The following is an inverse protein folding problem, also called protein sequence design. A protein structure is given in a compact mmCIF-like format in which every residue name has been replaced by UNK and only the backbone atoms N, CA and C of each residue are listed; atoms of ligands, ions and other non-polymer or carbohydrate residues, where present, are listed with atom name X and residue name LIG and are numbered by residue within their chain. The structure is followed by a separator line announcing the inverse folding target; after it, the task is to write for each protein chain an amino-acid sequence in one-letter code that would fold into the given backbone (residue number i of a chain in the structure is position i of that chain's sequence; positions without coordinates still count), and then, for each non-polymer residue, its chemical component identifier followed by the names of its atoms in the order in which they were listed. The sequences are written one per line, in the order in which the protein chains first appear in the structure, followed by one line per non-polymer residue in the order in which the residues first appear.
data_IF_966924758831
#
_entry.id   IF_966924758831
#
_cell.length_a   1.000
_cell.length_b   1.000
_cell.length_c   1.000
_cell.angle_alpha   90.00
_cell.angle_beta   90.00
_cell.angle_gamma   90.00
#
_symmetry.space_group_name_H-M   'P 1'
#
loop_
_entity.id
_entity.type
_entity.pdbx_description
1 polymer ?
#
# COMPACT_ATOMS: atom_id res chain seq x y z
N UNK A 1 -28.86 -73.65 -43.50
CA UNK A 1 -27.79 -73.74 -44.86
C UNK A 1 -28.59 -72.62 -45.54
N UNK A 2 -28.39 -71.41 -46.60
CA UNK A 2 -27.61 -70.81 -47.28
C UNK A 2 -26.84 -69.41 -46.73
N UNK A 3 -25.52 -69.70 -47.10
CA UNK A 3 -24.58 -68.53 -47.33
C UNK A 3 -24.93 -68.07 -48.80
N UNK A 4 -25.54 -66.49 -48.61
CA UNK A 4 -25.90 -65.98 -50.39
C UNK A 4 -24.82 -65.43 -50.31
N UNK A 5 -23.70 -65.43 -51.37
CA UNK A 5 -22.40 -64.62 -51.51
C UNK A 5 -22.81 -63.31 -51.85
N UNK A 6 -22.21 -62.77 -51.01
CA UNK A 6 -22.35 -60.59 -50.94
C UNK A 6 -20.89 -60.48 -52.06
N UNK A 7 -21.55 -60.49 -53.39
CA UNK A 7 -20.19 -59.95 -54.24
C UNK A 7 -20.97 -58.87 -55.15
N UNK A 8 -20.40 -57.99 -55.56
CA UNK A 8 -20.53 -57.01 -56.82
C UNK A 8 -21.56 -56.23 -56.41
N UNK A 9 -21.14 -54.86 -55.78
CA UNK A 9 -21.41 -53.31 -55.61
C UNK A 9 -20.43 -52.93 -56.87
N UNK A 10 -21.05 -52.77 -57.77
CA UNK A 10 -20.39 -51.41 -59.05
C UNK A 10 -19.62 -51.10 -58.48
N UNK A 11 -18.15 -51.12 -58.49
CA UNK A 11 -16.63 -50.62 -58.24
C UNK A 11 -16.80 -49.36 -59.43
N UNK A 12 -17.33 -48.61 -60.03
CA UNK A 12 -17.59 -47.72 -61.63
C UNK A 12 -15.87 -47.15 -61.42
N UNK A 13 -15.12 -47.69 -61.75
CA UNK A 13 -13.68 -47.31 -61.88
C UNK A 13 -13.72 -45.64 -62.29
N UNK A 14 -13.61 -44.35 -61.05
CA UNK A 14 -13.78 -43.25 -61.17
C UNK A 14 -11.96 -43.61 -61.46
N UNK A 15 -11.49 -43.90 -62.54
CA UNK A 15 -9.94 -43.41 -63.13
C UNK A 15 -10.07 -41.89 -62.66
N UNK A 16 -9.15 -41.62 -62.37
CA UNK A 16 -9.60 -40.03 -61.93
C UNK A 16 -8.62 -39.08 -63.54
N UNK A 17 -9.64 -38.26 -63.93
CA UNK A 17 -9.26 -37.93 -65.43
C UNK A 17 -7.95 -37.63 -65.41
N UNK A 18 -7.23 -37.99 -65.96
CA UNK A 18 -5.70 -38.14 -67.15
C UNK A 18 -5.65 -36.40 -67.04
N UNK A 19 -4.88 -35.69 -66.07
CA UNK A 19 -4.37 -34.31 -65.98
C UNK A 19 -3.08 -33.87 -66.99
N UNK A 20 -3.45 -33.23 -67.81
CA UNK A 20 -2.64 -32.83 -69.03
C UNK A 20 -1.44 -32.27 -67.84
N UNK A 21 -0.05 -32.82 -68.62
CA UNK A 21 1.24 -32.51 -67.61
C UNK A 21 1.11 -30.66 -67.31
N UNK A 22 0.37 -29.81 -67.92
CA UNK A 22 0.24 -28.09 -67.54
C UNK A 22 -1.05 -28.50 -66.09
N UNK A 23 -1.68 -28.81 -65.93
CA UNK A 23 -2.91 -29.41 -64.64
C UNK A 23 -2.33 -29.73 -63.43
N UNK A 24 -0.84 -30.63 -63.37
CA UNK A 24 0.27 -31.32 -62.23
C UNK A 24 0.89 -30.08 -62.12
N UNK A 25 1.80 -29.41 -62.62
CA UNK A 25 2.44 -27.89 -61.96
C UNK A 25 1.38 -27.48 -61.60
N UNK A 26 0.47 -26.94 -61.87
CA UNK A 26 -0.57 -26.18 -61.24
C UNK A 26 -1.11 -26.67 -59.37
N UNK A 27 -1.63 -28.10 -59.41
CA UNK A 27 -1.63 -28.59 -58.48
C UNK A 27 -0.54 -28.93 -57.60
N UNK A 28 0.72 -29.05 -57.99
CA UNK A 28 1.95 -28.68 -57.54
C UNK A 28 2.39 -27.68 -56.61
N UNK A 29 2.39 -26.25 -57.52
CA UNK A 29 2.30 -25.04 -57.22
C UNK A 29 1.64 -24.56 -55.52
N UNK A 30 -0.03 -25.24 -55.90
CA UNK A 30 -0.60 -24.91 -54.98
C UNK A 30 -0.55 -25.39 -53.46
N UNK A 31 -0.09 -26.75 -53.80
CA UNK A 31 0.19 -27.48 -52.31
C UNK A 31 1.46 -26.92 -51.51
N UNK A 32 2.88 -26.33 -52.66
CA UNK A 32 3.67 -25.78 -51.74
C UNK A 32 3.19 -24.25 -51.33
N UNK A 33 2.20 -23.58 -51.90
CA UNK A 33 1.92 -22.08 -51.22
C UNK A 33 1.14 -22.56 -49.91
N UNK A 34 0.21 -23.57 -49.84
CA UNK A 34 -0.24 -23.83 -48.95
C UNK A 34 0.18 -24.55 -47.85
N UNK A 35 1.68 -25.21 -47.84
CA UNK A 35 2.15 -25.62 -46.55
C UNK A 35 2.85 -24.18 -46.45
N UNK A 36 3.19 -23.27 -47.36
CA UNK A 36 4.70 -22.24 -47.06
C UNK A 36 3.72 -21.27 -46.32
N UNK A 37 2.20 -20.67 -46.57
CA UNK A 37 1.06 -20.45 -45.19
C UNK A 37 1.06 -20.83 -44.32
N UNK A 38 1.01 -22.29 -44.39
CA UNK A 38 0.67 -22.38 -42.84
C UNK A 38 1.77 -22.41 -42.18
N UNK A 39 3.25 -23.04 -42.41
CA UNK A 39 4.63 -22.11 -42.20
C UNK A 39 4.58 -21.13 -41.17
N UNK A 40 4.81 -20.38 -42.30
CA UNK A 40 5.03 -18.78 -42.15
C UNK A 40 3.57 -18.26 -41.22
N UNK A 41 2.30 -18.52 -41.01
CA UNK A 41 1.42 -18.33 -39.88
C UNK A 41 1.70 -18.89 -38.81
N UNK A 42 2.09 -20.64 -38.22
CA UNK A 42 2.68 -20.92 -37.67
C UNK A 42 3.81 -20.25 -36.54
N UNK A 43 4.67 -19.87 -37.77
CA UNK A 43 6.08 -18.88 -37.07
C UNK A 43 5.65 -18.02 -36.66
N UNK A 44 4.89 -16.91 -37.64
CA UNK A 44 4.11 -15.67 -36.93
C UNK A 44 3.49 -15.56 -35.44
N UNK A 45 2.58 -16.54 -35.33
CA UNK A 45 1.99 -16.78 -34.22
C UNK A 45 2.90 -17.02 -33.26
N UNK A 46 3.80 -17.98 -33.20
CA UNK A 46 4.84 -18.48 -32.29
C UNK A 46 5.90 -16.80 -31.81
N UNK A 47 5.95 -16.39 -32.83
CA UNK A 47 6.88 -14.98 -32.51
C UNK A 47 6.44 -14.02 -31.83
N UNK A 48 4.75 -13.64 -32.12
CA UNK A 48 4.36 -12.62 -31.71
C UNK A 48 3.57 -13.09 -29.95
N UNK A 49 3.23 -13.99 -29.91
CA UNK A 49 1.98 -14.95 -29.08
C UNK A 49 3.03 -14.92 -27.53
N UNK A 50 3.86 -15.31 -27.89
CA UNK A 50 5.14 -15.73 -26.87
C UNK A 50 5.42 -14.60 -25.91
N UNK A 51 5.53 -13.65 -26.71
CA UNK A 51 6.48 -12.49 -26.12
C UNK A 51 5.66 -11.49 -24.85
N UNK A 52 4.40 -11.53 -25.00
CA UNK A 52 4.08 -10.85 -23.68
C UNK A 52 4.15 -11.99 -22.03
N UNK A 53 4.09 -13.22 -22.66
CA UNK A 53 4.01 -14.31 -21.06
C UNK A 53 5.48 -14.71 -20.67
N UNK A 54 6.32 -14.76 -21.71
CA UNK A 54 7.76 -15.55 -21.03
C UNK A 54 8.16 -14.24 -19.82
N UNK A 55 7.43 -13.01 -19.88
CA UNK A 55 7.99 -11.75 -18.88
C UNK A 55 7.41 -12.01 -17.49
N UNK A 56 6.96 -12.92 -16.70
CA UNK A 56 6.09 -13.10 -15.53
C UNK A 56 6.92 -13.90 -14.76
N UNK A 57 8.09 -14.37 -14.50
CA UNK A 57 8.91 -14.95 -13.08
C UNK A 57 10.29 -14.37 -13.20
N UNK A 58 10.40 -13.12 -12.90
CA UNK A 58 11.56 -12.46 -12.80
C UNK A 58 11.98 -11.29 -12.57
N UNK A 59 10.64 -10.25 -13.04
CA UNK A 59 10.85 -8.94 -13.43
C UNK A 59 10.50 -8.03 -12.56
N UNK A 60 9.31 -8.75 -12.05
CA UNK A 60 8.36 -7.32 -10.65
C UNK A 60 9.58 -7.91 -9.19
N UNK A 61 10.13 -8.33 -9.29
CA UNK A 61 11.49 -8.65 -8.33
C UNK A 61 12.22 -7.48 -8.55
N UNK A 62 13.03 -7.31 -9.86
CA UNK A 62 13.84 -6.13 -10.15
C UNK A 62 13.62 -5.08 -10.03
N UNK A 63 12.57 -4.29 -10.30
CA UNK A 63 11.88 -3.16 -9.98
C UNK A 63 11.69 -2.96 -8.38
N UNK A 64 11.51 -3.74 -7.55
CA UNK A 64 11.17 -3.08 -6.32
C UNK A 64 13.24 -3.18 -5.60
N UNK A 65 13.56 -3.97 -5.95
CA UNK A 65 15.38 -3.56 -5.28
C UNK A 65 15.83 -2.70 -6.10
N UNK A 66 15.19 -2.52 -7.33
CA UNK A 66 15.95 -0.89 -7.92
C UNK A 66 15.20 0.15 -7.50
N UNK A 67 13.92 0.15 -7.01
CA UNK A 67 13.49 1.23 -6.21
C UNK A 67 14.05 1.64 -4.60
N UNK A 68 14.38 0.82 -4.22
CA UNK A 68 14.98 0.41 -2.77
C UNK A 68 16.33 0.54 -2.83
N UNK A 69 17.36 0.53 -3.86
CA UNK A 69 18.49 0.64 -4.17
C UNK A 69 18.63 2.80 -4.20
N UNK A 70 17.96 3.17 -5.49
CA UNK A 70 17.64 4.66 -4.91
C UNK A 70 17.40 5.03 -3.94
N UNK A 71 16.85 4.52 -3.41
CA UNK A 71 16.01 5.32 -1.87
C UNK A 71 17.71 5.10 -1.06
N UNK A 72 17.98 3.81 -0.97
CA UNK A 72 19.49 3.54 -0.15
C UNK A 72 20.80 4.39 -0.43
N UNK A 73 20.64 5.31 -1.75
CA UNK A 73 21.53 6.24 -2.59
C UNK A 73 21.32 7.83 -2.52
N UNK A 74 20.26 7.90 -2.06
CA UNK A 74 19.52 9.07 -2.07
C UNK A 74 18.73 9.75 -0.57
N UNK A 75 19.61 10.96 -0.45
CA UNK A 75 19.31 12.10 0.47
C UNK A 75 18.60 13.01 -0.04
N UNK A 76 17.58 13.23 0.75
CA UNK A 76 16.56 14.12 -0.25
C UNK A 76 17.17 15.73 0.48
N UNK A 77 17.11 16.09 1.97
CA UNK A 77 16.87 17.07 2.63
C UNK A 77 18.28 17.46 2.60
N UNK A 78 19.19 16.32 2.76
CA UNK A 78 20.59 16.62 2.42
C UNK A 78 21.33 16.53 4.23
N UNK A 79 20.77 16.26 4.76
CA UNK A 79 21.34 16.12 6.51
C UNK A 79 22.47 14.83 6.05
N UNK A 80 22.55 14.38 5.55
CA UNK A 80 23.87 12.76 5.36
C UNK A 80 23.03 11.54 5.67
N UNK A 81 21.47 11.76 6.05
CA UNK A 81 20.75 10.16 5.95
C UNK A 81 20.72 9.70 4.50
N UNK A 82 20.36 8.79 4.65
CA UNK A 82 19.67 8.04 3.40
C UNK A 82 18.37 7.96 3.40
N UNK A 83 17.40 8.56 2.37
CA UNK A 83 15.57 8.13 2.59
C UNK A 83 15.09 7.15 3.09
N UNK A 84 15.86 6.02 2.35
CA UNK A 84 15.61 4.39 3.02
C UNK A 84 16.05 4.70 4.90
N UNK A 85 17.01 5.11 5.25
CA UNK A 85 17.42 4.94 6.59
C UNK A 85 16.16 5.88 6.87
N UNK A 86 15.99 7.05 6.81
CA UNK A 86 14.60 7.66 7.61
C UNK A 86 13.46 7.15 7.12
N UNK A 87 12.87 6.61 6.40
CA UNK A 87 11.13 5.65 6.18
C UNK A 87 11.71 4.26 6.89
N UNK A 88 12.62 3.66 6.60
CA UNK A 88 12.80 2.33 7.28
C UNK A 88 13.43 2.05 8.64
N UNK A 89 14.56 2.57 8.94
CA UNK A 89 15.34 2.74 10.14
C UNK A 89 14.93 3.64 11.54
N UNK A 90 15.09 5.30 11.04
CA UNK A 90 14.80 6.29 12.02
C UNK A 90 13.17 6.46 12.22
N UNK A 91 12.76 6.45 11.22
CA UNK A 91 11.05 6.65 10.77
C UNK A 91 10.80 8.32 10.92
N UNK A 92 12.30 9.14 10.35
CA UNK A 92 12.07 10.53 10.42
C UNK A 92 11.31 10.60 8.76
N UNK A 93 11.82 12.40 8.98
CA UNK A 93 11.04 12.48 7.25
C UNK A 93 12.46 13.22 6.30
N UNK A 94 12.07 12.11 5.36
CA UNK A 94 13.51 12.38 4.03
C UNK A 94 13.06 13.85 3.51
N UNK A 95 12.23 15.00 3.83
CA UNK A 95 11.98 16.04 2.87
C UNK A 95 12.52 17.25 4.19
N UNK A 96 12.74 16.82 5.79
CA UNK A 96 13.31 17.73 6.83
C UNK A 96 14.65 17.47 6.96
N UNK A 97 15.15 18.16 7.19
CA UNK A 97 16.49 17.74 7.81
C UNK A 97 16.54 17.56 9.39
N UNK A 98 15.71 18.39 10.30
CA UNK A 98 15.01 18.40 11.24
C UNK A 98 13.52 17.74 11.06
N UNK A 99 13.40 16.98 11.61
CA UNK A 99 11.99 16.36 11.52
C UNK A 99 10.86 16.40 13.18
N UNK A 100 11.79 16.95 14.04
CA UNK A 100 11.17 17.55 15.19
C UNK A 100 10.83 18.39 15.34
N UNK A 101 11.65 19.50 14.60
CA UNK A 101 11.61 21.36 14.33
C UNK A 101 12.01 21.73 15.70
N UNK A 102 13.22 21.21 16.30
CA UNK A 102 13.76 21.66 17.51
C UNK A 102 15.13 22.15 17.57
N UNK A 103 15.32 21.88 16.12
CA UNK A 103 17.42 22.74 16.08
C UNK A 103 18.02 21.81 15.45
N UNK A 104 18.45 20.94 16.22
CA UNK A 104 19.53 19.78 15.65
C UNK A 104 18.97 19.46 14.35
N UNK A 105 19.82 18.40 13.37
CA UNK A 105 19.13 17.77 12.29
C UNK A 105 19.12 16.49 12.70
N UNK A 106 17.91 15.39 11.82
CA UNK A 106 18.30 13.75 12.54
C UNK A 106 19.06 13.32 12.49
N UNK A 107 20.47 13.31 11.53
CA UNK A 107 21.69 13.42 11.18
C UNK A 107 22.46 13.28 12.70
N UNK A 108 22.46 14.57 13.12
CA UNK A 108 23.17 14.71 14.19
C UNK A 108 23.22 14.58 15.50
N UNK A 109 21.30 14.17 15.64
CA UNK A 109 20.88 13.85 17.10
C UNK A 109 21.33 12.22 17.17
N UNK A 110 21.13 11.55 16.03
CA UNK A 110 21.84 9.85 15.98
C UNK A 110 23.37 9.65 16.16
N UNK A 111 24.18 11.41 15.83
CA UNK A 111 25.58 11.03 15.98
C UNK A 111 25.71 11.42 17.66
N UNK A 112 24.51 12.47 18.38
CA UNK A 112 24.66 12.29 20.10
C UNK A 112 24.15 11.42 20.67
N UNK A 113 23.71 10.05 20.21
CA UNK A 113 22.56 9.27 20.29
C UNK A 113 21.26 10.00 20.96
N UNK A 114 20.51 10.69 20.85
CA UNK A 114 19.24 11.58 20.76
C UNK A 114 18.21 10.40 19.85
N UNK A 115 17.39 11.27 20.25
CA UNK A 115 16.13 10.28 19.38
C UNK A 115 15.65 11.56 18.42
N UNK A 116 15.44 11.72 17.28
CA UNK A 116 15.58 12.42 15.73
C UNK A 116 14.00 12.49 15.91
N UNK A 117 12.95 12.08 16.62
CA UNK A 117 11.56 12.14 16.59
C UNK A 117 11.25 12.65 17.63
N UNK A 118 11.94 13.47 18.79
CA UNK A 118 11.71 13.97 20.36
C UNK A 118 12.22 15.06 20.42
N UNK A 119 11.45 16.43 20.58
CA UNK A 119 12.16 17.51 20.62
C UNK A 119 12.82 17.48 22.37
N UNK A 120 14.18 18.09 21.84
CA UNK A 120 14.92 18.87 22.95
C UNK A 120 14.32 19.44 24.51
N UNK A 121 14.38 18.49 25.20
CA UNK A 121 13.90 18.39 26.51
C UNK A 121 11.93 18.33 26.75
N UNK A 122 11.71 17.25 25.79
CA UNK A 122 10.66 16.51 25.95
C UNK A 122 10.88 15.25 26.40
N UNK A 123 9.70 14.32 27.11
CA UNK A 123 10.16 12.68 27.44
C UNK A 123 8.93 12.10 26.48
N UNK A 124 9.67 11.49 25.00
CA UNK A 124 8.98 10.84 24.26
C UNK A 124 9.25 9.46 24.64
N UNK A 125 9.95 8.74 25.46
CA UNK A 125 10.05 7.61 25.80
C UNK A 125 9.23 7.38 26.92
N UNK A 126 8.10 8.33 27.31
CA UNK A 126 7.07 7.54 28.10
C UNK A 126 5.80 7.67 26.96
N UNK A 127 4.91 6.30 27.63
CA UNK A 127 3.62 5.68 26.68
C UNK A 127 2.65 6.76 27.31
N UNK A 128 2.51 7.58 27.20
CA UNK A 128 1.42 8.85 27.58
C UNK A 128 0.92 8.48 28.83
N UNK A 129 1.83 9.00 29.75
CA UNK A 129 1.16 8.57 31.35
C UNK A 129 0.35 10.26 31.60
N UNK A 130 -0.67 10.18 30.77
CA UNK A 130 -1.80 11.10 31.85
C UNK A 130 -1.84 11.49 33.36
N UNK A 131 -0.79 11.86 33.32
CA UNK A 131 -0.61 12.24 34.90
C UNK A 131 -2.07 12.78 35.75
N UNK A 132 -3.14 11.71 35.72
CA UNK A 132 -4.17 12.24 36.74
C UNK A 132 -4.22 12.26 37.54
N UNK A 133 -4.47 13.53 38.54
CA UNK A 133 -4.70 13.66 40.14
C UNK A 133 -4.56 12.49 40.69
N UNK A 134 -3.70 12.06 41.35
CA UNK A 134 -3.42 11.14 42.41
C UNK A 134 -4.61 10.38 43.11
N UNK A 135 -5.45 9.97 42.75
CA UNK A 135 -6.61 9.08 42.93
C UNK A 135 -7.07 8.04 41.67
N UNK A 136 -6.37 7.92 40.87
CA UNK A 136 -6.96 6.87 39.91
C UNK A 136 -6.02 5.71 39.84
N UNK A 137 -6.55 4.38 40.13
CA UNK A 137 -5.49 3.38 40.50
C UNK A 137 -4.77 3.06 38.31
N UNK A 138 -3.93 3.08 38.62
CA UNK A 138 -2.48 2.61 37.47
C UNK A 138 -3.68 2.37 36.37
N UNK A 139 -4.33 2.92 35.28
CA UNK A 139 -3.97 3.08 34.03
C UNK A 139 -2.76 2.72 33.29
N UNK A 140 -2.08 1.81 33.49
CA UNK A 140 -0.77 1.22 32.75
C UNK A 140 -1.48 1.33 31.32
N UNK A 141 -0.87 2.29 30.40
CA UNK A 141 -1.03 1.73 28.71
C UNK A 141 -0.63 0.76 28.64
N UNK A 142 -1.02 -0.49 29.62
CA UNK A 142 -1.10 -1.77 28.55
C UNK A 142 -2.73 -1.67 27.88
N UNK A 143 -2.96 -1.47 26.49
CA UNK A 143 -4.01 -2.30 25.89
C UNK A 143 -3.31 -3.52 26.51
N UNK A 144 -4.36 -4.30 27.70
CA UNK A 144 -4.58 -5.66 27.78
C UNK A 144 -5.18 -6.31 26.59
N UNK A 145 -4.80 -6.81 25.76
CA UNK A 145 -5.03 -7.68 24.96
C UNK A 145 -4.72 -9.00 25.86
N UNK A 146 -5.97 -9.40 27.22
CA UNK A 146 -5.63 -10.39 27.72
C UNK A 146 -6.92 -10.97 26.96
N UNK A 147 -5.85 -11.97 25.95
CA UNK A 147 -7.14 -13.47 25.56
C UNK A 147 -7.67 -13.53 26.71
N UNK A 148 -8.98 -14.09 26.64
CA UNK A 148 -10.36 -14.61 26.88
C UNK A 148 -10.94 -13.74 27.66
N UNK A 149 -12.11 -13.17 27.65
CA UNK A 149 -13.51 -14.07 27.26
C UNK A 149 -14.56 -13.21 26.87
N UNK A 150 -15.40 -13.43 25.66
CA UNK A 150 -17.22 -13.15 25.48
C UNK A 150 -17.47 -11.97 26.04
N UNK A 151 -17.51 -11.24 24.82
CA UNK A 151 -19.14 -10.63 24.72
C UNK A 151 -18.94 -9.51 24.17
N UNK A 152 -19.38 -9.36 22.97
CA UNK A 152 -20.52 -9.02 21.58
C UNK A 152 -20.26 -7.12 22.05
N UNK A 153 -19.97 -7.05 20.52
CA UNK A 153 -20.58 -5.56 20.27
C UNK A 153 -20.51 -4.58 20.58
N UNK A 154 -20.07 -3.65 20.51
CA UNK A 154 -20.00 -2.08 20.45
C UNK A 154 -19.10 -0.95 21.06
N UNK A 155 -18.30 -0.82 20.29
CA UNK A 155 -16.90 -0.18 20.55
C UNK A 155 -16.81 1.26 19.69
N UNK A 156 -17.82 1.59 19.48
CA UNK A 156 -17.70 2.80 18.76
C UNK A 156 -18.58 4.07 20.17
N UNK A 157 -19.53 3.90 21.11
CA UNK A 157 -20.43 5.02 21.92
C UNK A 157 -19.80 4.86 23.21
N UNK A 158 -18.35 4.46 23.85
CA UNK A 158 -18.22 4.50 25.14
C UNK A 158 -16.90 6.06 25.34
N UNK A 159 -16.58 6.09 23.95
CA UNK A 159 -15.40 7.35 24.30
C UNK A 159 -16.06 8.81 24.08
N UNK A 160 -17.48 8.55 24.27
CA UNK A 160 -17.89 10.21 23.84
C UNK A 160 -18.61 10.97 24.69
N UNK A 161 -18.68 10.09 25.65
CA UNK A 161 -19.78 10.35 27.26
C UNK A 161 -18.66 10.42 28.15
N UNK A 162 -17.76 10.24 28.33
CA UNK A 162 -16.35 10.18 29.61
C UNK A 162 -15.44 11.63 29.04
N UNK A 163 -15.53 12.02 27.70
CA UNK A 163 -14.59 13.39 27.57
C UNK A 163 -15.43 14.49 27.56
N UNK A 164 -16.94 14.88 27.84
CA UNK A 164 -17.56 15.77 28.25
C UNK A 164 -17.19 16.23 29.35
N UNK A 165 -17.13 15.38 30.42
CA UNK A 165 -16.97 16.23 31.96
C UNK A 165 -15.74 16.67 32.07
N UNK A 166 -14.54 16.25 32.11
CA UNK A 166 -13.75 16.19 32.71
C UNK A 166 -12.34 16.75 31.83
N UNK A 167 -12.66 17.65 30.31
CA UNK A 167 -11.79 18.24 30.14
C UNK A 167 -10.38 19.20 30.48
N UNK A 168 -9.44 19.86 31.26
CA UNK A 168 -9.07 20.55 31.63
C UNK A 168 -8.34 21.36 30.67
N UNK A 169 -8.24 22.55 31.54
CA UNK A 169 -8.39 24.00 30.20
C UNK A 169 -6.79 23.79 29.51
N UNK A 170 -5.60 22.90 29.87
CA UNK A 170 -4.52 23.11 29.88
C UNK A 170 -4.49 21.94 28.89
N UNK A 171 -4.97 20.79 29.16
CA UNK A 171 -5.44 19.61 27.83
C UNK A 171 -6.13 20.38 26.83
N UNK A 172 -7.29 21.19 26.95
CA UNK A 172 -7.88 21.81 25.47
C UNK A 172 -6.93 22.37 24.74
N UNK A 173 -6.10 23.64 25.34
CA UNK A 173 -4.77 24.49 25.08
C UNK A 173 -3.98 23.49 23.98
N UNK A 174 -3.35 21.98 24.29
CA UNK A 174 -2.48 21.01 23.96
C UNK A 174 -2.80 20.91 22.73
N UNK A 175 -4.26 20.24 23.06
CA UNK A 175 -5.13 20.01 21.75
C UNK A 175 -5.47 20.36 20.99
N UNK A 176 -5.58 21.70 21.09
CA UNK A 176 -5.96 23.03 20.23
C UNK A 176 -4.23 23.19 19.22
N UNK A 177 -3.48 22.72 19.89
CA UNK A 177 -2.02 23.71 19.17
C UNK A 177 -1.71 22.20 18.59
N UNK A 178 -2.01 20.85 18.36
CA UNK A 178 -2.00 20.27 18.23
C UNK A 178 -2.41 19.66 17.12
N UNK A 179 -3.51 20.29 16.35
CA UNK A 179 -4.73 20.81 15.28
C UNK A 179 -4.11 21.64 14.79
N UNK A 180 -3.28 22.76 15.16
CA UNK A 180 -2.85 23.80 14.37
C UNK A 180 -3.30 25.13 14.88
N UNK A 181 -4.13 24.99 15.79
CA UNK A 181 -4.10 27.20 16.92
C UNK A 181 -2.68 26.83 17.12
N UNK A 182 -2.49 28.52 16.80
CA UNK A 182 -1.47 29.20 17.34
C UNK A 182 -1.32 29.61 18.28
N UNK A 183 -0.61 28.98 19.26
CA UNK A 183 -0.13 29.29 20.77
C UNK A 183 -0.51 31.11 21.16
N UNK A 184 0.00 31.76 20.46
CA UNK A 184 -0.15 33.06 20.72
C UNK A 184 -1.90 33.54 20.84
N UNK A 185 -2.64 33.02 20.28
CA UNK A 185 -4.27 32.95 19.98
C UNK A 185 -5.25 32.72 21.70
N UNK A 186 -3.99 31.12 21.52
CA UNK A 186 -4.65 30.75 22.97
C UNK A 186 -4.46 31.47 24.03
N UNK A 187 -3.51 32.19 24.32
CA UNK A 187 -2.75 32.94 25.33
C UNK A 187 -3.17 33.88 25.76
N UNK A 188 -4.48 34.63 24.53
CA UNK A 188 -4.89 35.74 24.86
C UNK A 188 -6.49 35.50 24.97
N UNK A 189 -6.99 34.25 25.52
CA UNK A 189 -7.77 33.54 25.98
C UNK A 189 -8.21 32.90 27.21
N UNK A 190 -8.87 33.24 28.22
CA UNK A 190 -8.88 33.03 29.47
C UNK A 190 -8.86 31.24 29.64
N UNK A 191 -9.07 30.68 30.78
CA UNK A 191 -8.88 28.92 30.63
C UNK A 191 -10.43 29.31 31.07
N UNK A 192 -11.28 29.95 31.57
CA UNK A 192 -12.63 29.73 31.33
C UNK A 192 -13.41 30.11 30.40
N UNK A 193 -13.06 30.97 29.88
CA UNK A 193 -13.79 31.46 28.26
C UNK A 193 -13.20 30.30 27.13
N UNK A 194 -12.07 29.43 27.18
CA UNK A 194 -12.22 28.43 26.39
C UNK A 194 -12.69 26.94 26.49
N UNK A 195 -12.98 27.01 28.09
CA UNK A 195 -13.75 25.84 28.06
C UNK A 195 -15.22 25.95 28.35
N UNK A 196 -15.93 27.28 28.68
CA UNK A 196 -17.05 27.63 28.10
C UNK A 196 -17.39 27.55 26.34
N UNK A 197 -16.84 27.95 25.69
CA UNK A 197 -16.16 27.90 24.42
C UNK A 197 -16.61 26.75 23.97
N UNK A 198 -15.69 25.53 24.57
CA UNK A 198 -15.69 24.27 24.19
C UNK A 198 -17.62 23.46 24.33
N UNK A 199 -17.35 23.65 25.60
CA UNK A 199 -18.86 23.24 25.98
C UNK A 199 -19.71 23.73 25.52
N UNK A 200 -20.06 25.18 24.80
CA UNK A 200 -21.37 25.69 23.66
C UNK A 200 -21.17 25.00 22.66
N UNK A 201 -20.00 24.42 21.99
CA UNK A 201 -19.78 23.83 20.84
C UNK A 201 -20.73 22.29 20.75
N UNK A 202 -19.78 21.92 21.94
CA UNK A 202 -20.97 20.22 22.34
C UNK A 202 -21.89 20.30 22.67
N UNK A 203 -22.56 21.45 23.41
CA UNK A 203 -23.84 21.47 23.36
C UNK A 203 -24.94 21.78 22.11
N UNK A 204 -24.14 22.09 21.43
CA UNK A 204 -24.57 22.86 20.31
C UNK A 204 -24.77 21.63 18.85
N UNK A 205 -23.65 20.22 19.20
CA UNK A 205 -24.01 19.44 18.25
C UNK A 205 -25.14 18.54 19.22
N UNK A 206 -25.71 18.56 19.82
CA UNK A 206 -26.58 17.45 20.78
C UNK A 206 -27.95 17.79 20.06
N UNK A 207 -28.10 19.09 19.63
CA UNK A 207 -29.56 19.17 19.24
C UNK A 207 -30.08 19.07 17.64
N UNK A 208 -28.94 18.14 16.83
CA UNK A 208 -29.42 18.45 15.22
C UNK A 208 -29.10 16.61 15.24
#
# INVERSE_FOLDING_TARGET
MPEKNFSQLNNDNLTPPNSTPRSKALVGILTVLAVLILFLGAWQIRSQVRRPFDAATGQAVATLSDSLVVLSNRDTDGDGLSDYDEIYIYKTSPYLEDTDSDGPSDREELDEETNPNCPIGQNCDTPLEIALPDNTAVVQSGIILSENSAAADTESDILLESLGAQIDADTLRQLLIANGARAEDLENISDEDLLDSYRNILASQEQD
#
